data_IF_422125031645
#
_entry.id   IF_422125031645
#
_cell.length_a   1.000
_cell.length_b   1.000
_cell.length_c   1.000
_cell.angle_alpha   90.00
_cell.angle_beta   90.00
_cell.angle_gamma   90.00
#
_symmetry.space_group_name_H-M   'P 1'
#
loop_
_entity.id
_entity.type
_entity.pdbx_description
1 polymer ?
#
# COMPACT_ATOMS: atom_id res chain seq x y z
N UNK A 1 -20.59 5.34 15.84
CA UNK A 1 -19.77 5.16 14.78
C UNK A 1 -18.05 4.84 14.93
N UNK A 2 -17.82 3.77 14.74
CA UNK A 2 -16.32 3.47 14.65
C UNK A 2 -16.18 3.00 13.34
N UNK A 3 -15.35 4.16 12.81
CA UNK A 3 -14.59 3.55 11.88
C UNK A 3 -13.18 2.55 12.09
N UNK A 4 -13.55 1.69 12.32
CA UNK A 4 -12.84 0.62 12.43
C UNK A 4 -12.00 -0.34 11.50
N UNK A 5 -11.71 0.66 10.43
CA UNK A 5 -10.11 0.72 9.49
C UNK A 5 -9.30 0.67 9.83
N UNK A 6 -8.12 -0.11 9.63
CA UNK A 6 -6.63 -0.23 10.63
C UNK A 6 -5.76 0.62 9.54
N UNK A 7 -6.00 2.06 10.11
CA UNK A 7 -5.00 3.27 9.50
C UNK A 7 -3.75 3.08 9.85
N UNK A 8 -2.73 2.84 9.12
CA UNK A 8 -1.56 2.58 8.94
C UNK A 8 -1.07 3.88 9.97
N UNK A 9 -0.59 3.86 10.96
CA UNK A 9 -0.01 4.81 11.85
C UNK A 9 1.27 4.92 11.58
N UNK A 10 2.21 6.34 11.47
CA UNK A 10 3.21 6.65 11.26
C UNK A 10 4.08 5.99 12.58
N UNK A 11 3.76 5.80 13.25
CA UNK A 11 4.95 4.73 14.68
C UNK A 11 4.88 3.49 14.31
N UNK A 12 4.51 2.59 13.38
CA UNK A 12 4.01 1.40 12.99
C UNK A 12 5.08 1.16 11.50
N UNK A 13 5.59 2.14 11.51
CA UNK A 13 6.46 2.33 9.98
C UNK A 13 7.56 2.22 10.32
N UNK A 14 8.45 1.60 9.30
CA UNK A 14 9.71 1.62 9.66
C UNK A 14 10.73 1.78 8.33
N UNK A 15 11.42 2.71 8.38
CA UNK A 15 12.27 3.04 7.33
C UNK A 15 13.77 2.86 7.03
N UNK A 16 13.60 1.92 6.25
CA UNK A 16 15.18 1.16 5.79
C UNK A 16 15.83 1.62 4.45
N UNK A 17 17.22 1.24 4.19
CA UNK A 17 17.89 1.00 3.41
C UNK A 17 17.84 0.09 2.47
N UNK A 18 18.26 -0.21 1.73
CA UNK A 18 18.85 -1.71 0.91
C UNK A 18 19.52 -2.81 1.75
N UNK A 19 19.33 -3.60 2.30
CA UNK A 19 19.00 -5.06 3.04
C UNK A 19 18.79 -4.04 4.25
N UNK A 20 17.71 -3.72 4.79
CA UNK A 20 16.52 -3.95 5.38
C UNK A 20 17.55 -3.50 6.48
N UNK A 21 18.33 -2.15 6.38
CA UNK A 21 18.97 -1.54 7.49
C UNK A 21 18.10 -0.31 7.98
N UNK A 22 18.15 -0.16 9.41
CA UNK A 22 17.31 0.74 9.66
C UNK A 22 17.65 1.91 9.87
N UNK A 23 16.88 3.33 8.90
CA UNK A 23 17.88 4.64 8.87
C UNK A 23 16.81 5.67 9.19
N UNK A 24 17.19 6.59 9.45
CA UNK A 24 16.03 8.09 9.35
C UNK A 24 15.70 8.35 7.59
N UNK A 25 14.05 9.01 7.62
CA UNK A 25 13.52 8.83 6.69
C UNK A 25 14.10 9.03 5.06
N UNK A 26 14.74 10.25 5.34
CA UNK A 26 15.75 11.16 4.08
C UNK A 26 16.40 10.26 3.57
N UNK A 27 17.08 9.24 4.33
CA UNK A 27 17.81 8.35 3.68
C UNK A 27 17.49 6.96 3.38
N UNK A 28 16.24 6.77 3.37
CA UNK A 28 15.58 5.19 3.07
C UNK A 28 15.21 5.33 2.02
N UNK A 29 15.65 4.10 1.21
CA UNK A 29 14.74 3.50 0.38
C UNK A 29 13.47 2.16 0.29
N UNK A 30 13.05 1.81 1.16
CA UNK A 30 12.27 1.32 1.24
C UNK A 30 11.14 1.57 2.81
N UNK A 31 10.10 1.61 3.22
CA UNK A 31 9.27 1.84 4.04
C UNK A 31 8.69 0.30 3.84
N UNK A 32 8.66 0.16 5.59
CA UNK A 32 8.01 -1.26 6.04
C UNK A 32 7.02 -0.71 6.90
N UNK A 33 5.88 -1.05 6.64
CA UNK A 33 4.63 -1.15 7.49
C UNK A 33 4.05 -2.27 8.50
N UNK A 34 3.86 -2.44 9.58
CA UNK A 34 3.63 -3.55 10.16
C UNK A 34 1.90 -3.16 10.48
N UNK A 35 1.14 -4.32 9.95
CA UNK A 35 -0.34 -4.62 9.92
C UNK A 35 -0.61 -5.25 11.27
N UNK A 36 0.04 -5.63 12.27
CA UNK A 36 -0.05 -6.16 13.63
C UNK A 36 -1.49 -5.55 14.03
N UNK A 37 -2.27 -6.55 14.24
CA UNK A 37 -3.74 -5.83 14.37
C UNK A 37 -4.89 -5.71 13.53
N UNK A 38 -4.47 -5.67 12.26
CA UNK A 38 -5.52 -6.06 11.14
C UNK A 38 -6.46 -6.82 11.48
N UNK A 39 -7.45 -6.78 11.24
CA UNK A 39 -8.79 -7.70 11.12
C UNK A 39 -8.76 -9.10 10.32
N UNK A 40 -7.80 -9.14 9.24
CA UNK A 40 -7.05 -9.82 8.40
C UNK A 40 -5.56 -10.31 8.94
N UNK A 41 -5.20 -10.70 10.13
CA UNK A 41 -3.97 -10.70 10.31
C UNK A 41 -4.10 -11.92 10.68
N UNK A 42 -3.20 -12.99 10.11
CA UNK A 42 -2.82 -14.37 10.25
C UNK A 42 -1.42 -14.06 10.46
N UNK A 43 -0.71 -14.54 11.78
CA UNK A 43 0.08 -14.47 12.39
C UNK A 43 1.36 -14.26 11.81
N UNK A 44 1.67 -14.47 10.76
CA UNK A 44 2.92 -14.54 9.83
C UNK A 44 3.95 -13.72 9.20
N UNK A 45 2.95 -13.03 8.16
CA UNK A 45 3.68 -11.80 7.71
C UNK A 45 2.75 -10.62 6.85
N UNK A 46 2.73 -9.97 8.57
CA UNK A 46 1.68 -8.12 8.38
C UNK A 46 2.67 -6.81 8.09
N UNK A 47 3.99 -7.61 6.81
CA UNK A 47 4.71 -6.42 6.77
C UNK A 47 4.71 -5.76 5.19
N UNK A 48 4.23 -5.05 4.41
CA UNK A 48 4.19 -4.30 3.30
C UNK A 48 5.55 -3.72 3.44
N UNK A 49 6.51 -4.01 2.21
CA UNK A 49 7.93 -3.10 2.35
C UNK A 49 7.45 -2.57 0.81
N UNK A 50 7.62 -0.82 0.53
CA UNK A 50 7.25 0.03 -0.51
C UNK A 50 8.89 0.50 -0.90
N UNK A 51 9.37 0.21 -1.66
CA UNK A 51 10.33 0.56 -2.15
C UNK A 51 10.81 1.88 -2.58
N UNK A 52 10.00 2.14 -3.97
CA UNK A 52 9.94 2.86 -5.34
C UNK A 52 9.13 4.47 -4.58
N UNK A 53 8.21 4.33 -4.06
CA UNK A 53 7.61 5.70 -3.64
C UNK A 53 8.09 6.18 -2.03
N UNK A 54 8.94 5.89 -1.18
CA UNK A 54 8.96 6.57 -0.40
C UNK A 54 9.63 7.92 0.13
N UNK A 55 10.65 8.24 -1.51
CA UNK A 55 10.87 9.85 -1.20
C UNK A 55 9.48 10.55 -2.23
N UNK A 56 9.17 9.98 -2.79
CA UNK A 56 7.64 11.07 -3.01
C UNK A 56 6.87 11.23 -2.41
N UNK A 57 6.56 9.93 -1.14
CA UNK A 57 5.89 10.03 -0.38
C UNK A 57 5.76 10.96 0.60
N UNK A 58 7.39 11.04 1.38
CA UNK A 58 7.98 12.15 2.07
C UNK A 58 7.72 13.31 1.45
N UNK A 59 7.64 13.78 0.54
CA UNK A 59 7.64 15.14 -0.18
C UNK A 59 6.58 15.40 -0.17
N UNK A 60 5.26 14.13 -0.89
CA UNK A 60 4.05 14.50 -0.44
C UNK A 60 3.68 15.59 1.15
N UNK A 61 4.29 14.47 1.94
CA UNK A 61 3.60 15.25 3.43
C UNK A 61 4.49 16.60 3.90
N UNK A 62 5.73 17.03 3.52
CA UNK A 62 5.88 18.24 3.48
C UNK A 62 5.22 19.16 3.00
N UNK A 63 4.61 18.90 1.43
CA UNK A 63 3.90 20.04 0.77
C UNK A 63 3.21 20.15 1.32
N UNK A 64 2.22 19.48 2.19
CA UNK A 64 0.78 19.10 2.93
C UNK A 64 1.04 19.56 4.24
N UNK A 65 2.13 19.84 4.57
CA UNK A 65 2.38 20.35 5.62
C UNK A 65 2.50 19.33 7.23
N UNK A 66 1.96 17.89 6.75
CA UNK A 66 1.83 17.04 7.37
C UNK A 66 3.08 16.00 7.63
N UNK A 67 4.22 17.01 8.12
CA UNK A 67 5.16 15.98 8.33
C UNK A 67 5.29 15.15 9.46
N UNK A 68 4.59 15.59 10.80
CA UNK A 68 3.83 15.03 12.12
C UNK A 68 3.01 14.22 12.17
N UNK A 69 2.38 14.30 11.66
CA UNK A 69 0.74 13.61 11.19
C UNK A 69 0.76 12.25 11.82
N UNK A 70 -0.20 11.88 12.64
CA UNK A 70 -0.16 10.66 13.75
C UNK A 70 -0.45 9.26 12.61
N UNK A 71 -0.97 9.82 11.41
CA UNK A 71 -0.86 8.76 10.44
C UNK A 71 -0.63 8.68 8.82
N UNK A 72 0.06 7.81 8.54
CA UNK A 72 1.30 7.46 7.76
C UNK A 72 0.84 8.69 6.22
N UNK A 73 -0.73 8.08 5.56
CA UNK A 73 -0.69 8.90 5.13
C UNK A 73 -2.25 9.96 5.02
N UNK A 74 -1.52 10.51 6.18
CA UNK A 74 -2.90 11.79 6.38
C UNK A 74 -3.96 11.49 6.67
N UNK A 75 -5.31 12.02 6.04
CA UNK A 75 -5.99 11.65 5.88
C UNK A 75 -6.78 11.35 4.64
N UNK A 76 -6.22 10.40 4.16
CA UNK A 76 -6.76 9.38 3.10
C UNK A 76 -8.02 8.69 3.62
N UNK A 77 -9.17 9.54 2.63
CA UNK A 77 -10.23 8.49 2.95
C UNK A 77 -10.23 6.99 1.81
N UNK A 78 -10.80 6.24 1.78
CA UNK A 78 -11.03 4.95 0.95
C UNK A 78 -12.00 5.95 -0.29
N UNK A 79 -12.50 6.73 -0.36
CA UNK A 79 -13.24 7.73 -1.44
C UNK A 79 -12.40 8.39 -2.16
N UNK A 80 -11.47 9.25 -1.29
CA UNK A 80 -10.68 10.00 -1.89
C UNK A 80 -9.72 9.21 -2.84
N UNK A 81 -9.02 8.54 -2.71
CA UNK A 81 -8.39 7.36 -3.25
C UNK A 81 -9.26 7.07 -4.59
N UNK A 82 -10.52 6.13 -4.10
CA UNK A 82 -11.20 6.26 -5.13
C UNK A 82 -11.51 7.27 -6.20
N UNK A 83 -11.58 8.18 -6.11
CA UNK A 83 -12.06 9.52 -7.13
C UNK A 83 -10.89 9.91 -7.23
N UNK A 84 -9.46 9.85 -6.71
CA UNK A 84 -8.20 9.77 -7.61
C UNK A 84 -8.07 8.76 -8.47
N UNK A 85 -8.00 7.81 -8.12
CA UNK A 85 -8.26 6.90 -8.84
C UNK A 85 -8.73 6.60 -10.83
N UNK A 86 -10.13 6.61 -10.11
CA UNK A 86 -11.23 7.30 -11.14
C UNK A 86 -10.87 8.39 -12.09
N UNK A 87 -10.59 9.22 -11.33
CA UNK A 87 -9.81 10.44 -12.42
C UNK A 87 -8.93 10.06 -13.03
N UNK A 88 -7.35 9.44 -12.99
CA UNK A 88 -6.45 9.17 -13.24
C UNK A 88 -6.99 8.20 -14.64
N UNK A 89 -7.79 6.57 -14.46
CA UNK A 89 -8.34 6.41 -15.65
C UNK A 89 -8.85 7.13 -16.77
N UNK A 90 -10.01 7.91 -16.93
CA UNK A 90 -10.33 8.61 -17.34
C UNK A 90 -9.56 9.81 -18.41
N UNK A 91 -8.49 10.32 -17.53
CA UNK A 91 -7.19 10.81 -18.22
C UNK A 91 -6.74 10.24 -18.96
N UNK A 92 -6.60 8.80 -18.45
CA UNK A 92 -5.92 7.59 -19.52
C UNK A 92 -6.66 7.41 -20.68
N UNK A 93 -8.06 7.62 -20.66
CA UNK A 93 -8.79 7.56 -21.95
C UNK A 93 -9.82 5.70 -21.50
N UNK A 94 -9.94 5.65 -20.31
CA UNK A 94 -10.14 4.59 -19.73
C UNK A 94 -12.04 4.82 -18.81
N UNK A 95 -12.41 3.64 -19.31
CA UNK A 95 -13.77 3.66 -18.37
C UNK A 95 -14.27 3.68 -16.84
N UNK A 96 -14.38 4.77 -16.20
CA UNK A 96 -14.27 5.14 -14.53
C UNK A 96 -14.62 4.21 -14.21
N UNK A 97 -15.94 3.12 -14.23
CA UNK A 97 -16.73 2.41 -13.37
C UNK A 97 -15.88 0.77 -13.43
N UNK A 98 -15.70 0.99 -14.28
CA UNK A 98 -14.42 -0.65 -14.72
C UNK A 98 -13.36 -0.56 -12.82
N UNK A 99 -12.80 1.19 -12.46
CA UNK A 99 -11.61 1.10 -12.08
C UNK A 99 -12.08 1.19 -10.58
N UNK A 100 -11.67 0.49 -9.24
CA UNK A 100 -11.81 0.85 -8.20
C UNK A 100 -10.23 0.69 -7.66
N UNK A 101 -10.40 0.58 -6.33
CA UNK A 101 -8.88 -0.52 -5.18
C UNK A 101 -9.07 -1.32 -5.57
N UNK A 102 -10.01 -2.16 -5.42
CA UNK A 102 -9.78 -3.85 -5.81
C UNK A 102 -8.86 -3.97 -7.11
N UNK A 103 -9.20 -3.15 -8.28
CA UNK A 103 -8.61 -3.11 -9.60
C UNK A 103 -6.99 -2.98 -9.45
N UNK A 104 -6.14 -2.48 -8.24
CA UNK A 104 -5.59 -2.39 -8.14
C UNK A 104 -4.40 -3.21 -7.34
N UNK A 105 -5.46 -3.34 -6.59
CA UNK A 105 -4.66 -5.30 -6.23
C UNK A 105 -4.73 -6.18 -7.08
N UNK A 106 -5.70 -6.20 -7.68
CA UNK A 106 -5.54 -7.69 -8.85
C UNK A 106 -4.84 -7.69 -9.85
N UNK A 107 -4.86 -5.81 -10.46
CA UNK A 107 -3.69 -5.63 -11.26
C UNK A 107 -2.10 -6.06 -10.71
N UNK A 108 -1.89 -5.53 -9.36
CA UNK A 108 -0.86 -5.99 -8.52
C UNK A 108 -0.21 -7.39 -8.87
N UNK A 109 -1.47 -8.50 -8.65
CA UNK A 109 -1.29 -9.69 -8.54
C UNK A 109 -1.18 -10.02 -10.10
N UNK A 110 -2.01 -10.02 -11.15
CA UNK A 110 -1.63 -10.22 -12.55
C UNK A 110 0.19 -9.98 -13.06
N UNK A 111 0.32 -8.35 -12.70
CA UNK A 111 2.09 -8.39 -12.82
C UNK A 111 2.62 -9.60 -12.43
N UNK A 112 2.27 -9.20 -10.98
CA UNK A 112 3.46 -10.51 -10.11
C UNK A 112 3.57 -12.19 -11.40
N UNK A 113 2.26 -12.21 -11.18
CA UNK A 113 2.04 -13.85 -11.90
C UNK A 113 2.46 -13.51 -13.43
N UNK A 114 2.38 -12.14 -14.11
CA UNK A 114 3.58 -11.81 -15.48
C UNK A 114 4.93 -12.21 -14.82
N UNK A 115 5.34 -11.91 -14.01
CA UNK A 115 6.42 -11.54 -13.72
C UNK A 115 7.38 -12.66 -13.13
N UNK A 116 6.35 -14.18 -13.32
CA UNK A 116 6.94 -15.33 -13.05
C UNK A 116 7.17 -15.46 -11.28
N UNK A 117 6.49 -13.98 -10.70
CA UNK A 117 6.61 -14.37 -8.96
C UNK A 117 5.62 -16.39 -8.77
N UNK A 118 6.12 -16.48 -7.35
CA UNK A 118 5.74 -17.78 -6.92
C UNK A 118 4.61 -17.60 -6.33
N UNK A 119 3.14 -18.47 -6.52
CA UNK A 119 1.73 -18.47 -6.79
C UNK A 119 1.56 -18.23 -4.91
N UNK A 120 2.17 -18.89 -3.96
CA UNK A 120 2.29 -19.05 -2.37
C UNK A 120 3.18 -17.34 -2.50
N UNK A 121 3.68 -16.89 -2.88
CA UNK A 121 4.21 -15.57 -2.67
C UNK A 121 3.39 -14.71 -2.65
N UNK A 122 2.77 -14.66 -3.79
CA UNK A 122 1.26 -13.30 -4.27
C UNK A 122 0.19 -13.94 -3.45
N UNK A 123 -0.22 -14.71 -2.79
CA UNK A 123 -1.51 -15.43 -1.96
C UNK A 123 -0.51 -14.77 -0.88
N UNK A 124 0.22 -14.70 -0.03
CA UNK A 124 1.24 -14.45 1.04
C UNK A 124 0.93 -12.80 0.65
N UNK A 125 1.65 -11.71 -0.29
CA UNK A 125 2.02 -10.53 -0.51
C UNK A 125 0.30 -10.06 -0.60
N UNK A 126 -0.70 -10.49 -1.11
CA UNK A 126 -1.72 -9.96 -1.43
C UNK A 126 -2.85 -10.10 -0.36
N UNK A 127 -2.53 -11.28 0.16
CA UNK A 127 -3.66 -11.86 1.69
C UNK A 127 -4.79 -12.33 0.72
N UNK A 128 -4.61 -13.45 0.11
CA UNK A 128 -5.44 -13.73 -1.13
C UNK A 128 -6.46 -15.31 -0.08
N UNK A 129 -7.74 -15.51 -0.01
CA UNK A 129 -8.25 -16.43 0.58
C UNK A 129 -8.07 -17.49 -0.57
N UNK A 130 -7.72 -18.77 -0.29
CA UNK A 130 -7.23 -19.63 -1.41
C UNK A 130 -8.00 -19.52 -2.82
N UNK A 131 -7.62 -19.82 -3.88
CA UNK A 131 -8.13 -19.53 -5.27
C UNK A 131 -8.39 -18.19 -6.04
N UNK A 132 -8.68 -17.47 -5.73
CA UNK A 132 -9.38 -16.23 -6.42
C UNK A 132 -8.56 -15.29 -7.39
N UNK A 133 -7.37 -15.98 -7.67
CA UNK A 133 -6.72 -15.60 -9.09
C UNK A 133 -5.61 -16.16 -9.73
N UNK A 134 -5.99 -17.58 -9.89
CA UNK A 134 -5.74 -18.53 -10.77
C UNK A 134 -6.32 -18.41 -11.91
N UNK A 135 -7.30 -18.04 -12.39
CA UNK A 135 -8.61 -18.25 -12.92
C UNK A 135 -7.44 -17.82 -14.20
#
# INVERSE_FOLDING_TARGET
MADGGSRARSKDAFFTKSRGIPVAPEFATALTIDFSGAKNANSAANTASVSTSVKTHLQARRDLGAVNHGYLFVDLSAEKVSSALKATATRAGLEKSMYSSHSLKSGDATALKAGRVDSLSIKLLGRWVPHCYEE
#
